data_IF_284436920557
#
_entry.id   IF_284436920557
#
_cell.length_a   1.000
_cell.length_b   1.000
_cell.length_c   1.000
_cell.angle_alpha   90.00
_cell.angle_beta   90.00
_cell.angle_gamma   90.00
#
_symmetry.space_group_name_H-M   'P 1'
#
loop_
_entity.id
_entity.type
_entity.pdbx_description
1 polymer ?
#
# COMPACT_ATOMS: atom_id res chain seq x y z
N UNK A 1 -2.18 -29.43 3.77
CA UNK A 1 -2.57 -28.63 4.92
C UNK A 1 -2.00 -27.12 4.71
N UNK A 2 -0.60 -27.26 4.15
CA UNK A 2 -0.32 -25.37 3.26
C UNK A 2 -1.48 -24.79 2.86
N UNK A 3 -2.01 -25.77 1.44
CA UNK A 3 -3.11 -25.51 0.79
C UNK A 3 -4.96 -24.81 1.57
N UNK A 4 -4.81 -25.50 2.79
CA UNK A 4 -6.00 -25.25 2.98
C UNK A 4 -5.48 -23.98 4.27
N UNK A 5 -4.25 -23.87 4.91
CA UNK A 5 -4.12 -22.39 5.20
C UNK A 5 -4.30 -21.20 4.45
N UNK A 6 -3.68 -21.42 3.39
CA UNK A 6 -3.64 -20.36 2.37
C UNK A 6 -5.62 -20.05 1.83
N UNK A 7 -5.98 -20.44 1.51
CA UNK A 7 -7.59 -20.15 1.53
C UNK A 7 -8.30 -19.79 2.75
N UNK A 8 -7.65 -20.56 4.24
CA UNK A 8 -8.07 -19.99 5.12
C UNK A 8 -7.74 -18.82 5.54
N UNK A 9 -5.97 -18.25 5.01
CA UNK A 9 -5.72 -16.44 5.27
C UNK A 9 -6.38 -15.81 4.33
N UNK A 10 -7.30 -15.64 3.73
CA UNK A 10 -8.14 -14.79 2.61
C UNK A 10 -9.33 -14.89 3.65
N UNK A 11 -9.59 -15.98 4.07
CA UNK A 11 -10.87 -15.58 4.34
C UNK A 11 -10.92 -15.08 6.03
N UNK A 12 -9.61 -15.54 6.66
CA UNK A 12 -9.38 -14.95 8.22
C UNK A 12 -9.64 -13.49 8.30
N UNK A 13 -8.30 -12.82 7.18
CA UNK A 13 -8.39 -11.41 6.89
C UNK A 13 -9.34 -10.80 6.20
N UNK A 14 -10.57 -11.21 5.61
CA UNK A 14 -11.56 -10.64 5.82
C UNK A 14 -12.21 -10.55 6.92
N UNK A 15 -12.45 -11.77 7.51
CA UNK A 15 -13.33 -11.98 8.85
C UNK A 15 -12.82 -10.90 9.59
N UNK A 16 -11.26 -10.74 9.66
CA UNK A 16 -10.55 -10.04 10.74
C UNK A 16 -10.60 -8.73 10.48
N UNK A 17 -10.75 -8.33 9.41
CA UNK A 17 -11.35 -6.81 8.50
C UNK A 17 -12.59 -6.59 9.30
N UNK A 18 -13.82 -7.40 9.21
CA UNK A 18 -15.27 -7.19 9.38
C UNK A 18 -15.18 -7.16 10.78
N UNK A 19 -14.61 -7.71 11.54
CA UNK A 19 -14.85 -7.46 12.88
C UNK A 19 -14.14 -6.54 13.47
N UNK A 20 -12.70 -6.11 13.38
CA UNK A 20 -12.11 -4.90 13.89
C UNK A 20 -13.04 -3.16 13.65
N UNK A 21 -13.74 -3.52 11.99
CA UNK A 21 -14.79 -2.69 11.96
C UNK A 21 -15.80 -2.32 12.87
N UNK A 22 -16.36 -3.40 13.14
CA UNK A 22 -17.57 -3.71 14.21
C UNK A 22 -17.07 -3.02 15.59
N UNK A 23 -16.01 -3.70 16.16
CA UNK A 23 -15.51 -3.40 17.04
C UNK A 23 -15.20 -1.86 17.34
N UNK A 24 -14.64 -1.31 16.39
CA UNK A 24 -14.69 -0.19 16.04
C UNK A 24 -15.65 1.03 15.92
N UNK A 25 -16.56 0.45 15.27
CA UNK A 25 -17.89 1.00 15.25
C UNK A 25 -18.90 1.03 16.74
N UNK A 26 -18.94 0.09 17.29
CA UNK A 26 -19.31 -0.23 18.79
C UNK A 26 -18.22 0.88 19.69
N UNK A 27 -17.17 1.33 19.89
CA UNK A 27 -16.43 1.85 20.59
C UNK A 27 -16.76 3.44 19.63
N UNK A 28 -16.98 3.64 18.87
CA UNK A 28 -17.78 4.81 18.50
C UNK A 28 -18.91 5.39 18.57
N UNK A 29 -19.87 3.83 18.84
CA UNK A 29 -21.30 4.68 19.31
C UNK A 29 -21.39 4.83 21.10
N UNK A 30 -20.60 3.94 21.11
CA UNK A 30 -20.75 3.93 23.22
C UNK A 30 -19.28 3.90 24.40
N UNK A 31 -18.37 4.46 23.59
CA UNK A 31 -16.81 4.07 24.40
C UNK A 31 -16.23 5.23 23.52
N UNK A 32 -16.72 6.34 22.99
CA UNK A 32 -16.21 8.05 23.02
C UNK A 32 -17.09 8.76 22.95
N UNK A 33 -16.70 10.12 23.45
CA UNK A 33 -17.40 10.76 23.43
C UNK A 33 -17.39 11.56 22.66
N UNK A 34 -18.58 12.12 21.75
CA UNK A 34 -19.53 12.49 20.70
C UNK A 34 -18.90 13.29 20.77
N UNK A 35 -18.10 14.58 21.51
CA UNK A 35 -17.77 15.57 21.01
C UNK A 35 -16.37 15.99 21.27
N UNK A 36 -15.65 14.73 21.65
CA UNK A 36 -14.10 15.35 22.04
C UNK A 36 -13.71 14.20 21.73
N UNK A 37 -14.11 12.62 21.68
CA UNK A 37 -13.18 11.73 20.65
C UNK A 37 -12.58 10.90 21.72
N UNK A 38 -12.65 11.63 23.31
CA UNK A 38 -11.53 10.86 24.33
C UNK A 38 -12.62 9.68 24.90
N UNK A 39 -12.45 8.49 25.42
CA UNK A 39 -12.67 6.92 25.73
C UNK A 39 -12.83 6.99 26.85
N UNK A 40 -14.69 7.19 26.60
CA UNK A 40 -15.27 6.81 27.58
C UNK A 40 -15.29 5.58 28.56
N UNK A 41 -15.19 4.25 27.92
CA UNK A 41 -14.82 3.23 28.15
C UNK A 41 -13.62 2.39 27.49
N UNK A 42 -13.06 2.09 28.50
CA UNK A 42 -11.66 1.20 28.28
C UNK A 42 -11.86 -0.63 27.90
N UNK A 43 -12.57 -0.74 28.01
CA UNK A 43 -12.91 -2.18 27.44
C UNK A 43 -13.38 -2.63 26.33
N UNK A 44 -13.88 -1.70 25.27
CA UNK A 44 -14.15 -1.53 23.81
C UNK A 44 -12.29 -1.31 23.42
N UNK A 45 -11.70 -0.23 23.67
CA UNK A 45 -10.31 -0.68 23.47
C UNK A 45 -9.62 -1.81 23.74
N UNK A 46 -9.58 -2.26 24.48
CA UNK A 46 -9.15 -3.65 25.39
C UNK A 46 -9.41 -4.38 24.34
N UNK A 47 -10.82 -4.59 24.01
CA UNK A 47 -11.62 -5.71 23.05
C UNK A 47 -10.73 -5.71 21.58
N UNK A 48 -10.85 -4.42 20.88
CA UNK A 48 -10.21 -3.77 19.73
C UNK A 48 -8.64 -4.38 19.57
N UNK A 49 -8.11 -4.47 20.82
CA UNK A 49 -6.38 -4.38 20.39
C UNK A 49 -6.15 -5.80 20.74
N UNK A 50 -7.08 -6.41 21.74
CA UNK A 50 -7.04 -7.79 21.72
C UNK A 50 -7.03 -8.33 20.04
N UNK A 51 -8.66 -8.07 19.74
CA UNK A 51 -8.86 -8.61 18.44
C UNK A 51 -7.72 -8.28 17.23
N UNK A 52 -7.25 -7.50 17.26
CA UNK A 52 -6.11 -6.60 16.43
C UNK A 52 -4.89 -7.57 16.36
N UNK A 53 -4.53 -7.93 17.55
CA UNK A 53 -3.24 -8.85 18.27
C UNK A 53 -3.94 -10.31 17.87
N UNK A 54 -4.57 -10.57 18.06
CA UNK A 54 -4.83 -11.85 17.27
C UNK A 54 -4.68 -11.90 15.85
N UNK A 55 -5.26 -11.49 14.98
CA UNK A 55 -5.43 -11.45 13.38
C UNK A 55 -3.94 -11.34 13.51
N UNK A 56 -2.82 -10.43 13.94
CA UNK A 56 -1.59 -10.06 13.91
C UNK A 56 -1.10 -11.14 14.31
N UNK A 57 -1.22 -12.19 15.41
CA UNK A 57 -0.42 -13.41 15.58
C UNK A 57 -1.09 -14.33 14.51
N UNK A 58 -2.20 -14.82 14.10
CA UNK A 58 -2.70 -15.21 13.18
C UNK A 58 -2.52 -15.19 11.51
N UNK A 59 -1.89 -14.00 11.27
CA UNK A 59 -1.24 -13.65 9.93
C UNK A 59 0.36 -13.94 10.11
N UNK A 60 1.41 -13.70 10.95
CA UNK A 60 2.52 -14.07 11.34
C UNK A 60 2.66 -15.15 11.55
N UNK A 61 2.25 -16.39 11.70
CA UNK A 61 2.53 -17.43 11.65
C UNK A 61 2.97 -18.37 10.68
N UNK A 62 2.04 -17.81 9.14
CA UNK A 62 2.47 -18.29 7.83
C UNK A 62 3.87 -17.72 7.70
N UNK A 63 4.07 -16.14 7.56
CA UNK A 63 5.10 -15.60 7.50
C UNK A 63 5.98 -15.73 8.12
N UNK A 64 6.20 -16.42 9.32
CA UNK A 64 7.08 -17.27 9.82
C UNK A 64 8.13 -18.23 9.05
N UNK A 65 6.90 -18.89 8.55
CA UNK A 65 7.27 -20.14 7.85
C UNK A 65 7.87 -19.90 6.10
N UNK A 66 9.30 -20.51 6.60
CA UNK A 66 10.18 -19.92 5.75
C UNK A 66 10.07 -20.98 3.81
N UNK A 67 8.60 -20.28 3.61
CA UNK A 67 7.80 -20.39 2.24
C UNK A 67 9.10 -19.49 0.98
N UNK A 68 9.38 -20.09 0.11
CA UNK A 68 10.37 -19.73 -1.13
C UNK A 68 9.06 -18.41 -1.57
N UNK A 69 10.05 -17.75 -2.32
CA UNK A 69 9.44 -16.40 -3.22
C UNK A 69 8.64 -17.45 -4.14
N UNK A 70 7.91 -16.24 -4.54
CA UNK A 70 6.88 -16.88 -5.42
C UNK A 70 6.53 -16.00 -6.52
N UNK A 71 6.44 -16.04 -7.98
CA UNK A 71 6.47 -14.99 -9.27
C UNK A 71 5.07 -14.21 -8.94
N UNK A 72 5.28 -13.58 -9.56
CA UNK A 72 3.99 -12.20 -9.41
C UNK A 72 3.08 -12.57 -10.61
N UNK A 73 2.11 -12.50 -9.96
CA UNK A 73 1.00 -13.08 -11.13
C UNK A 73 -0.06 -12.02 -11.32
N UNK A 74 -0.64 -11.67 -12.31
CA UNK A 74 -1.49 -10.90 -12.70
C UNK A 74 -2.96 -11.46 -12.69
N UNK A 75 -3.38 -11.05 -11.91
CA UNK A 75 -5.40 -11.99 -11.93
C UNK A 75 -6.11 -10.87 -12.74
N UNK A 76 -7.15 -11.67 -13.38
CA UNK A 76 -7.96 -11.14 -14.16
C UNK A 76 -8.87 -9.71 -13.14
N UNK A 77 -9.01 -8.61 -13.96
CA UNK A 77 -9.51 -7.37 -12.97
C UNK A 77 -8.43 -6.77 -12.11
N UNK A 78 -7.34 -6.78 -11.54
CA UNK A 78 -6.45 -6.15 -10.90
C UNK A 78 -6.26 -4.71 -11.27
N UNK A 79 -6.23 -4.91 -13.09
CA UNK A 79 -6.24 -3.11 -13.60
C UNK A 79 -7.03 -2.43 -13.34
N UNK A 80 -8.32 -3.16 -13.06
CA UNK A 80 -9.50 -1.33 -12.35
C UNK A 80 -9.05 -1.38 -10.93
N UNK A 81 -8.53 -1.99 -10.37
CA UNK A 81 -7.74 -1.52 -9.28
C UNK A 81 -6.58 -0.63 -8.93
N UNK A 82 -5.95 -0.73 -10.41
CA UNK A 82 -4.72 0.36 -10.58
C UNK A 82 -5.17 1.61 -11.28
N UNK A 83 -6.42 1.21 -11.91
CA UNK A 83 -7.59 2.93 -12.26
C UNK A 83 -8.01 3.42 -11.64
N UNK A 84 -8.53 2.65 -10.18
CA UNK A 84 -9.24 2.94 -9.44
C UNK A 84 -8.50 3.95 -8.25
N UNK A 85 -7.27 3.55 -7.84
CA UNK A 85 -5.90 4.23 -6.93
C UNK A 85 -5.54 5.25 -8.08
N UNK A 86 -4.72 5.56 -9.00
CA UNK A 86 -4.57 6.36 -10.20
C UNK A 86 -5.73 7.62 -10.26
N UNK A 87 -7.31 7.36 -10.26
CA UNK A 87 -8.42 8.30 -9.92
C UNK A 87 -8.27 8.92 -8.45
N UNK A 88 -8.06 8.04 -7.44
CA UNK A 88 -7.88 8.17 -6.10
C UNK A 88 -6.49 9.74 -6.06
N UNK A 89 -5.58 8.98 -6.33
CA UNK A 89 -4.23 10.18 -6.76
C UNK A 89 -4.57 11.57 -7.17
N UNK A 90 -5.03 11.25 -8.21
CA UNK A 90 -5.58 12.63 -9.11
C UNK A 90 -7.12 13.38 -8.42
N UNK A 91 -7.35 12.72 -7.66
CA UNK A 91 -8.58 13.76 -6.53
C UNK A 91 -7.47 14.34 -5.71
N UNK A 92 -6.72 13.58 -4.88
CA UNK A 92 -5.97 14.08 -4.16
C UNK A 92 -5.11 15.45 -4.85
N UNK A 93 -4.19 15.51 -5.77
CA UNK A 93 -3.88 16.44 -6.41
C UNK A 93 -4.42 17.00 -6.68
N UNK A 94 -6.17 17.04 -6.81
CA UNK A 94 -7.02 18.31 -7.35
C UNK A 94 -6.78 19.18 -6.15
N UNK A 95 -7.07 18.29 -4.71
CA UNK A 95 -7.43 18.99 -3.68
C UNK A 95 -6.04 19.78 -3.53
N UNK A 96 -4.57 19.00 -3.51
CA UNK A 96 -3.47 19.85 -3.49
C UNK A 96 -3.87 21.48 -4.34
N UNK A 97 -3.74 21.08 -5.59
CA UNK A 97 -4.14 22.49 -6.20
C UNK A 97 -4.44 23.51 -5.41
N UNK A 98 -6.00 22.89 -5.42
CA UNK A 98 -6.68 23.86 -4.44
C UNK A 98 -6.62 24.80 -3.07
N UNK A 99 -5.80 23.83 -1.98
CA UNK A 99 -4.75 24.47 -1.17
C UNK A 99 -3.53 25.65 -1.72
N UNK A 100 -2.71 24.97 -2.57
CA UNK A 100 -2.09 25.39 -3.16
C UNK A 100 -2.44 27.34 -3.71
N UNK A 101 -3.82 26.96 -3.98
CA UNK A 101 -4.42 28.27 -4.96
C UNK A 101 -5.16 29.27 -3.60
N UNK A 102 -6.08 28.40 -2.51
CA UNK A 102 -6.00 29.01 -1.47
C UNK A 102 -4.95 29.63 -0.44
N UNK A 103 -3.86 29.35 -0.99
CA UNK A 103 -3.12 29.55 -0.22
C UNK A 103 -2.06 30.33 -0.02
N UNK A 104 -1.72 30.60 -1.17
CA UNK A 104 -1.43 31.57 -2.44
C UNK A 104 -2.44 33.07 -2.44
N UNK A 105 -3.86 32.84 -2.45
CA UNK A 105 -4.57 33.72 -2.18
C UNK A 105 -4.76 34.45 -1.21
N UNK A 106 -4.27 33.66 -0.20
CA UNK A 106 -4.49 34.43 1.49
C UNK A 106 -3.40 34.95 1.79
N UNK A 107 -2.15 34.31 1.10
CA UNK A 107 -0.83 35.25 1.48
C UNK A 107 -0.74 36.57 0.82
N UNK A 108 -1.45 36.88 -0.36
CA UNK A 108 -1.13 38.24 -0.31
C UNK A 108 -1.81 39.66 -0.29
N UNK A 109 -0.70 39.62 0.68
CA UNK A 109 -0.45 40.50 1.29
C UNK A 109 0.44 41.77 0.02
N UNK A 110 0.61 43.08 0.38
CA UNK A 110 1.43 43.77 -0.69
C UNK A 110 3.22 43.33 -0.76
N UNK A 111 3.83 42.74 0.27
CA UNK A 111 4.92 42.74 0.13
C UNK A 111 5.63 41.18 -0.07
N UNK A 112 4.62 40.15 0.21
CA UNK A 112 4.91 38.90 0.18
C UNK A 112 4.14 37.38 0.44
N UNK A 113 4.63 37.12 -1.31
CA UNK A 113 3.89 35.62 -1.69
C UNK A 113 4.80 34.56 -0.86
N UNK A 114 3.72 34.04 0.01
CA UNK A 114 4.85 32.75 0.72
C UNK A 114 4.07 31.56 0.04
N UNK A 115 4.67 30.61 -0.73
CA UNK A 115 4.28 29.53 -1.30
C UNK A 115 4.01 28.69 -0.28
N UNK A 116 2.60 27.99 0.32
CA UNK A 116 2.89 26.57 0.70
C UNK A 116 3.38 25.76 0.46
N UNK A 117 4.99 25.43 1.19
CA UNK A 117 5.51 24.37 0.65
C UNK A 117 5.24 22.86 0.46
N UNK A 118 4.07 22.48 1.86
CA UNK A 118 3.46 21.28 1.92
C UNK A 118 2.45 20.69 0.89
N UNK A 119 1.44 22.05 -0.06
CA UNK A 119 0.94 21.26 -0.95
C UNK A 119 1.28 21.36 -1.85
N UNK A 120 3.00 22.16 -2.43
CA UNK A 120 3.31 21.79 -3.58
C UNK A 120 3.98 20.45 -3.43
N UNK A 121 4.68 19.96 -2.13
CA UNK A 121 5.10 18.90 -2.12
C UNK A 121 4.00 17.84 -2.48
N UNK A 122 2.85 17.98 -1.95
CA UNK A 122 1.87 16.72 -2.34
C UNK A 122 1.67 16.56 -3.57
N UNK A 123 1.43 18.11 -4.16
CA UNK A 123 1.03 17.73 -5.62
C UNK A 123 2.13 16.83 -6.56
N UNK A 124 3.13 17.16 -6.24
CA UNK A 124 3.94 16.42 -7.09
C UNK A 124 3.93 14.96 -7.18
N UNK A 125 4.03 14.80 -5.41
CA UNK A 125 3.76 13.46 -5.27
C UNK A 125 3.19 12.69 -5.82
N UNK A 126 1.35 13.59 -5.76
CA UNK A 126 0.13 12.77 -6.42
C UNK A 126 0.61 13.05 -7.58
N UNK A 127 0.97 13.50 -8.67
CA UNK A 127 1.05 13.47 -10.02
C UNK A 127 2.15 12.43 -10.20
N UNK A 128 3.19 12.00 -9.24
CA UNK A 128 3.79 10.77 -9.44
C UNK A 128 3.18 9.50 -9.41
N UNK A 129 2.33 9.81 -8.13
CA UNK A 129 1.19 9.05 -8.00
C UNK A 129 0.15 7.91 -8.93
N UNK A 130 -0.44 9.43 -9.76
CA UNK A 130 -0.98 8.84 -10.90
C UNK A 130 -0.36 8.17 -12.08
N UNK A 131 0.75 9.05 -12.23
CA UNK A 131 1.57 8.41 -13.63
C UNK A 131 1.75 7.17 -13.13
N UNK A 132 2.57 6.47 -11.67
CA UNK A 132 2.74 5.22 -11.44
C UNK A 132 1.30 4.29 -11.53
N UNK A 133 0.02 4.85 -11.06
CA UNK A 133 -1.34 3.65 -11.23
C UNK A 133 -1.32 3.40 -12.22
N UNK A 134 -1.40 4.82 -13.52
CA UNK A 134 -1.61 4.58 -14.53
C UNK A 134 -0.50 3.77 -15.68
N UNK A 135 0.47 3.90 -15.39
CA UNK A 135 0.98 3.30 -15.99
C UNK A 135 1.38 1.34 -15.70
N UNK A 136 0.97 1.18 -14.69
CA UNK A 136 0.45 -0.10 -14.24
C UNK A 136 -0.88 -0.52 -15.33
N UNK A 137 -1.80 0.08 -14.90
CA UNK A 137 -3.37 -0.10 -16.10
C UNK A 137 -2.88 -0.21 -17.33
N UNK A 138 -1.98 0.66 -18.57
CA UNK A 138 -1.98 0.89 -19.31
C UNK A 138 -0.70 -0.53 -19.53
N UNK A 139 0.51 -0.96 -19.39
CA UNK A 139 1.38 -1.91 -19.07
C UNK A 139 0.80 -3.31 -18.72
N UNK A 140 -0.49 -2.93 -18.30
CA UNK A 140 -1.03 -4.69 -17.44
C UNK A 140 -0.80 -4.93 -16.65
N UNK A 141 0.16 -4.41 -16.13
CA UNK A 141 0.08 -4.42 -14.34
C UNK A 141 1.81 -4.63 -14.27
N UNK A 142 2.89 -4.76 -15.19
CA UNK A 142 3.82 -5.48 -15.44
C UNK A 142 4.60 -3.74 -16.10
N UNK A 143 5.76 -3.01 -15.42
CA UNK A 143 6.25 -1.88 -15.76
C UNK A 143 7.51 -2.54 -16.09
N UNK A 144 7.26 -1.91 -17.63
CA UNK A 144 8.34 -2.30 -19.07
C UNK A 144 10.26 -1.94 -18.36
N UNK A 145 9.92 -0.73 -17.43
CA UNK A 145 11.42 -0.01 -17.37
C UNK A 145 12.05 0.00 -15.46
N UNK A 146 12.70 -0.31 -15.10
CA UNK A 146 13.21 -0.35 -13.28
C UNK A 146 12.95 1.26 -13.26
N UNK A 147 13.41 2.06 -14.40
CA UNK A 147 13.22 3.52 -14.14
C UNK A 147 11.36 4.00 -13.49
N UNK A 148 10.48 3.33 -14.62
CA UNK A 148 9.20 3.64 -14.15
C UNK A 148 8.59 2.62 -12.76
N UNK A 149 9.40 2.38 -11.84
CA UNK A 149 9.17 1.91 -10.53
C UNK A 149 9.33 2.83 -9.62
N UNK A 150 10.38 3.69 -10.18
CA UNK A 150 10.94 5.17 -9.05
C UNK A 150 9.72 6.14 -9.37
N UNK A 151 8.64 6.00 -9.60
CA UNK A 151 6.81 6.54 -9.75
C UNK A 151 6.67 6.42 -8.42
N UNK A 152 7.20 4.99 -7.83
CA UNK A 152 6.27 4.62 -6.54
C UNK A 152 6.73 5.49 -5.14
N UNK A 153 7.83 6.23 -5.36
CA UNK A 153 8.23 7.51 -4.81
C UNK A 153 6.75 8.25 -4.70
N UNK A 154 5.97 8.46 -5.38
CA UNK A 154 4.87 9.35 -5.25
C UNK A 154 3.69 8.69 -4.04
N UNK A 155 3.14 7.67 -4.22
CA UNK A 155 2.28 7.24 -3.38
C UNK A 155 3.03 6.62 -2.51
N UNK A 156 4.16 6.44 -1.91
CA UNK A 156 5.22 6.38 -0.84
C UNK A 156 5.56 7.56 -0.28
N UNK A 157 5.63 8.67 -0.96
CA UNK A 157 5.95 9.48 -0.08
C UNK A 157 4.59 11.06 0.46
N UNK A 158 3.37 10.51 -0.45
CA UNK A 158 2.22 10.76 0.08
C UNK A 158 1.77 10.05 1.55
N UNK A 159 1.82 9.04 1.64
CA UNK A 159 1.32 8.45 2.96
C UNK A 159 2.33 8.83 4.21
N UNK A 160 3.48 9.01 3.32
CA UNK A 160 5.01 9.25 4.69
C UNK A 160 4.39 10.91 4.96
N UNK A 161 4.59 11.80 4.38
CA UNK A 161 4.06 13.09 4.65
C UNK A 161 2.47 12.93 5.39
N UNK A 162 1.17 12.20 5.41
CA UNK A 162 0.59 11.66 6.32
C UNK A 162 0.75 11.04 7.01
N UNK A 163 1.75 10.25 7.98
CA UNK A 163 1.88 9.71 8.42
C UNK A 163 2.81 10.51 9.59
N UNK A 164 3.81 11.97 9.32
CA UNK A 164 4.14 12.99 10.04
C UNK A 164 2.88 14.08 10.59
N UNK A 165 2.22 14.06 9.87
CA UNK A 165 0.97 14.76 9.98
C UNK A 165 -0.01 13.91 11.06
N UNK A 166 -0.51 12.48 10.82
CA UNK A 166 -1.38 11.85 11.97
C UNK A 166 -0.29 11.93 13.45
N UNK A 167 1.36 11.88 13.65
CA UNK A 167 1.96 11.61 14.28
C UNK A 167 1.95 13.04 15.32
N UNK A 168 2.04 14.06 14.80
CA UNK A 168 1.80 15.35 15.07
C UNK A 168 0.40 15.69 15.58
N UNK A 169 -0.95 15.16 15.29
CA UNK A 169 -2.19 15.26 15.66
C UNK A 169 -2.73 14.38 16.92
N UNK A 170 -1.89 13.12 17.10
CA UNK A 170 -1.86 12.12 18.24
C UNK A 170 -0.60 13.06 19.63
N UNK A 171 0.14 13.67 18.99
CA UNK A 171 1.16 14.34 20.17
C UNK A 171 0.30 15.73 20.70
N UNK A 172 -1.07 16.15 19.83
CA UNK A 172 -1.37 17.08 20.35
C UNK A 172 -2.41 16.68 21.51
N UNK A 173 -2.86 15.98 20.41
CA UNK A 173 -4.35 14.92 21.77
C UNK A 173 -4.26 13.66 21.75
N UNK A 174 -3.15 13.18 22.53
CA UNK A 174 -2.65 11.73 23.14
C UNK A 174 -4.11 10.76 23.40
N UNK A 175 -5.14 11.85 24.15
CA UNK A 175 -6.22 11.23 24.40
C UNK A 175 -7.52 10.24 23.62
N UNK A 176 -7.37 10.97 22.47
CA UNK A 176 -8.02 10.63 21.37
C UNK A 176 -7.78 9.32 20.47
N UNK A 177 -7.96 8.14 20.59
CA UNK A 177 -7.91 6.85 20.65
C UNK A 177 -7.55 7.03 18.68
N UNK A 178 -8.90 7.53 18.14
CA UNK A 178 -8.78 7.77 16.95
C UNK A 178 -7.57 7.95 15.70
N UNK A 179 -6.50 8.81 16.28
CA UNK A 179 -5.71 9.75 15.94
C UNK A 179 -4.55 8.37 15.91
N UNK A 180 -4.37 7.70 16.78
CA UNK A 180 -3.61 6.50 17.09
C UNK A 180 -3.92 5.25 16.08
N UNK A 181 -5.14 5.24 15.75
CA UNK A 181 -5.43 3.89 15.07
C UNK A 181 -5.42 4.91 13.39
N UNK A 182 -5.88 5.73 12.78
CA UNK A 182 -4.94 6.79 11.93
C UNK A 182 -3.44 6.57 11.68
N UNK A 183 -2.61 6.25 12.34
CA UNK A 183 -1.03 6.52 12.25
C UNK A 183 -0.58 4.88 12.24
N UNK A 184 -1.60 3.83 12.40
CA UNK A 184 -1.25 2.60 12.50
C UNK A 184 -1.75 2.32 10.73
N UNK A 185 -2.74 2.42 10.68
CA UNK A 185 -3.09 2.61 9.07
C UNK A 185 -2.75 3.10 7.91
N UNK A 186 -2.29 4.41 8.27
CA UNK A 186 -1.54 4.87 7.89
C UNK A 186 0.10 4.08 7.54
N UNK A 187 0.93 3.68 8.93
CA UNK A 187 2.08 3.12 8.36
C UNK A 187 1.66 1.70 8.10
N UNK A 188 0.41 0.89 7.57
CA UNK A 188 0.40 -0.33 7.13
C UNK A 188 0.16 -0.26 5.23
N UNK A 189 -0.36 1.15 5.29
CA UNK A 189 -0.58 1.76 3.56
C UNK A 189 0.54 1.55 3.51
N UNK A 190 1.56 2.55 4.21
CA UNK A 190 3.02 2.75 3.90
C UNK A 190 3.91 1.53 3.56
N UNK A 191 3.80 0.71 4.14
CA UNK A 191 4.66 -0.45 4.06
C UNK A 191 3.91 -1.57 2.96
N UNK A 192 2.78 -1.35 2.80
CA UNK A 192 2.13 -2.36 1.67
C UNK A 192 2.48 -1.67 0.18
N UNK A 193 2.65 -0.58 0.29
CA UNK A 193 2.99 0.33 -1.09
C UNK A 193 4.45 0.06 -1.07
N UNK A 194 5.42 0.64 -0.08
CA UNK A 194 7.39 0.16 -0.23
C UNK A 194 7.39 -1.27 -0.56
N UNK A 195 6.27 -2.36 -0.13
CA UNK A 195 6.57 -3.55 -0.64
C UNK A 195 5.79 -4.01 -1.64
N UNK A 196 5.12 -3.37 -2.17
CA UNK A 196 4.28 -3.49 -3.67
C UNK A 196 5.35 -2.93 -4.52
N UNK A 197 6.22 -1.74 -4.63
CA UNK A 197 6.89 -1.47 -5.51
C UNK A 197 8.22 -2.66 -5.16
N UNK A 198 8.56 -2.79 -4.52
CA UNK A 198 9.68 -4.45 -4.34
C UNK A 198 9.09 -5.09 -5.18
N UNK A 199 7.47 -5.96 -5.04
CA UNK A 199 7.16 -6.97 -6.37
C UNK A 199 7.33 -6.51 -7.52
N UNK A 200 7.55 -5.39 -7.81
CA UNK A 200 7.45 -4.80 -8.95
C UNK A 200 8.73 -4.91 -9.72
N UNK A 201 9.31 -4.91 -8.88
CA UNK A 201 11.01 -4.56 -9.10
C UNK A 201 11.43 -6.33 -9.07
N UNK A 202 11.24 -7.26 -8.37
CA UNK A 202 12.36 -8.60 -7.68
C UNK A 202 11.02 -9.39 -8.67
N UNK A 203 10.02 -9.11 -9.49
CA UNK A 203 8.85 -9.87 -10.27
C UNK A 203 8.50 -11.13 -9.06
N UNK A 204 8.74 -11.53 -7.92
CA UNK A 204 8.38 -12.03 -6.82
C UNK A 204 8.37 -11.71 -5.06
N UNK A 205 7.68 -12.26 -4.60
CA UNK A 205 7.24 -11.93 -2.97
C UNK A 205 6.94 -13.23 -2.50
N UNK A 206 7.39 -12.61 -0.76
CA UNK A 206 7.26 -13.75 0.11
C UNK A 206 5.94 -13.88 0.37
N UNK A 207 5.26 -14.78 1.62
CA UNK A 207 4.37 -14.56 2.15
C UNK A 207 4.12 -13.10 2.77
N UNK A 208 5.41 -12.85 3.43
CA UNK A 208 5.28 -11.20 4.07
C UNK A 208 4.66 -10.41 3.37
N UNK A 209 4.23 -10.12 1.98
CA UNK A 209 3.42 -9.12 1.15
C UNK A 209 1.88 -9.98 1.43
N UNK A 210 1.44 -10.43 1.26
CA UNK A 210 -0.18 -11.43 1.72
C UNK A 210 -0.31 -10.63 3.38
N UNK A 211 0.41 -10.79 3.95
CA UNK A 211 0.57 -10.64 5.84
C UNK A 211 0.13 -9.35 6.01
N UNK A 212 1.09 -8.37 5.01
CA UNK A 212 0.99 -6.54 5.16
C UNK A 212 -0.32 -6.16 4.19
N UNK A 213 -0.59 -7.26 3.74
CA UNK A 213 -1.89 -6.59 2.85
C UNK A 213 -2.87 -7.21 3.25
N UNK A 214 -3.80 -7.94 4.19
CA UNK A 214 -4.14 -8.61 5.62
C UNK A 214 -4.60 -7.41 6.60
N UNK A 215 -3.17 -6.87 6.96
CA UNK A 215 -3.39 -6.36 8.35
C UNK A 215 -3.56 -4.57 7.89
N UNK A 216 -2.77 -4.42 6.39
CA UNK A 216 -3.23 -3.24 6.29
C UNK A 216 -4.81 -2.94 5.78
N UNK A 217 -5.28 -4.15 5.19
CA UNK A 217 -6.99 -4.21 5.06
C UNK A 217 -7.84 -3.86 5.78
N UNK A 218 -7.16 -4.82 7.37
CA UNK A 218 -7.87 -4.50 8.69
C UNK A 218 -7.96 -3.24 8.82
N UNK A 219 -6.97 -2.41 9.49
CA UNK A 219 -6.33 -1.64 9.62
C UNK A 219 -7.43 0.10 8.78
N UNK A 220 -7.26 -0.32 7.78
CA UNK A 220 -8.22 0.61 6.79
C UNK A 220 -9.42 0.99 6.69
N UNK A 221 -9.85 -0.95 7.26
CA UNK A 221 -11.51 -1.29 7.33
C UNK A 221 -11.98 -0.40 8.82
N UNK A 222 -11.15 -0.30 9.58
CA UNK A 222 -11.31 0.74 10.90
C UNK A 222 -11.40 2.00 11.08
N UNK A 223 -10.73 2.58 10.19
CA UNK A 223 -10.62 3.90 10.15
C UNK A 223 -11.61 4.49 9.01
N UNK A 224 -11.39 4.00 7.24
CA UNK A 224 -11.83 4.52 6.44
C UNK A 224 -13.55 4.11 6.56
N UNK A 225 -14.02 3.12 6.56
CA UNK A 225 -15.61 2.59 6.51
C UNK A 225 -16.41 3.21 7.51
N UNK A 226 -15.93 3.52 9.02
CA UNK A 226 -16.42 4.69 9.64
C UNK A 226 -16.59 6.07 9.42
N UNK A 227 -15.15 6.55 8.45
CA UNK A 227 -15.52 8.05 8.08
C UNK A 227 -16.77 8.27 7.15
N UNK A 228 -16.44 7.29 6.16
CA UNK A 228 -17.88 7.23 5.36
C UNK A 228 -19.02 7.10 5.43
N UNK A 229 -19.23 5.97 6.82
CA UNK A 229 -20.36 6.20 7.20
C UNK A 229 -21.28 7.39 7.86
N UNK A 230 -20.47 7.57 8.84
CA UNK A 230 -20.83 8.80 9.47
C UNK A 230 -20.96 9.81 8.86
N UNK A 231 -19.58 10.13 7.65
CA UNK A 231 -20.16 11.20 7.07
C UNK A 231 -21.24 11.37 6.11
N UNK A 232 -21.67 10.08 5.97
CA UNK A 232 -22.84 9.97 4.82
C UNK A 232 -24.17 10.44 5.99
N UNK A 233 -24.40 9.63 7.41
CA UNK A 233 -25.37 9.39 8.15
C UNK A 233 -25.40 10.85 8.81
N UNK A 234 -24.65 12.19 8.88
CA UNK A 234 -24.43 13.45 9.63
C UNK A 234 -24.10 13.22 11.37
N UNK A 235 -23.77 11.77 11.78
CA UNK A 235 -23.74 11.65 12.81
C UNK A 235 -23.21 12.72 13.63
N UNK A 236 -23.76 12.98 14.67
CA UNK A 236 -22.31 13.75 15.89
C UNK A 236 -22.10 13.01 16.82
N UNK A 237 -20.83 12.50 15.78
CA UNK A 237 -19.49 11.55 16.33
C UNK A 237 -18.49 12.29 16.26
N UNK A 238 -17.58 12.29 16.98
CA UNK A 238 -16.23 13.01 17.11
C UNK A 238 -15.25 11.97 15.72
N UNK A 239 -15.20 12.55 14.63
CA UNK A 239 -14.37 11.86 13.75
C UNK A 239 -13.01 12.65 12.93
N UNK A 240 -11.86 12.05 13.00
CA UNK A 240 -10.68 13.23 12.81
C UNK A 240 -10.73 13.55 11.35
N UNK A 241 -11.02 15.15 11.21
CA UNK A 241 -11.33 15.58 9.97
C UNK A 241 -9.66 15.34 8.79
N UNK A 242 -10.68 14.76 7.57
CA UNK A 242 -9.82 14.35 6.70
C UNK A 242 -10.62 15.00 5.45
N UNK A 243 -9.41 14.87 4.74
CA UNK A 243 -9.93 15.51 3.28
C UNK A 243 -10.76 14.63 2.61
N UNK A 244 -12.00 15.04 1.75
CA UNK A 244 -13.03 13.64 0.92
C UNK A 244 -11.84 12.94 0.00
N UNK A 245 -10.21 13.63 -0.58
CA UNK A 245 -9.51 12.58 -1.43
C UNK A 245 -8.65 11.59 -0.57
N UNK A 246 -8.87 12.05 0.58
CA UNK A 246 -7.55 11.21 1.48
C UNK A 246 -8.82 9.93 2.31
N UNK A 247 -10.15 9.99 2.02
CA UNK A 247 -10.98 9.12 2.67
C UNK A 247 -10.86 8.04 1.34
N UNK A 248 -11.08 8.96 -0.17
CA UNK A 248 -11.29 8.18 -1.03
C UNK A 248 -10.21 6.93 -1.41
N UNK A 249 -8.68 7.98 -1.17
CA UNK A 249 -7.66 7.24 -1.86
C UNK A 249 -7.51 5.86 -0.81
N UNK A 250 -7.70 6.09 0.72
CA UNK A 250 -7.41 5.15 1.49
C UNK A 250 -8.72 4.23 1.13
N UNK A 251 -9.89 4.66 0.80
CA UNK A 251 -10.78 3.82 0.08
C UNK A 251 -10.61 2.70 -0.70
N UNK A 252 -10.28 3.13 -1.51
CA UNK A 252 -9.36 2.94 -3.02
C UNK A 252 -8.14 1.51 -2.28
N UNK A 253 -7.62 2.13 -1.50
CA UNK A 253 -6.31 1.27 -1.26
C UNK A 253 -6.65 0.11 -0.20
N UNK A 254 -7.95 0.11 0.68
CA UNK A 254 -8.66 -0.61 1.06
C UNK A 254 -9.13 -1.56 0.13
N UNK A 255 -9.67 -1.84 -1.11
CA UNK A 255 -10.07 -2.30 -1.69
C UNK A 255 -8.57 -2.86 -2.66
N UNK A 256 -8.17 -2.09 -3.14
CA UNK A 256 -6.77 -2.44 -3.32
C UNK A 256 -5.57 -3.61 -2.49
N UNK A 257 -5.71 -3.89 -1.19
CA UNK A 257 -5.31 -4.59 0.28
C UNK A 257 -5.66 -5.91 -0.05
N UNK A 258 -7.26 -5.97 0.01
CA UNK A 258 -8.19 -7.01 0.00
C UNK A 258 -7.89 -7.99 -1.10
N UNK A 259 -7.48 -7.39 -2.37
CA UNK A 259 -7.10 -8.17 -3.80
C UNK A 259 -5.87 -8.12 -3.98
N UNK A 260 -5.14 -7.58 -3.34
CA UNK A 260 -3.18 -7.56 -3.73
C UNK A 260 -2.86 -8.99 -3.15
N UNK A 261 -3.35 -9.82 -1.80
CA UNK A 261 -2.94 -11.31 -1.76
C UNK A 261 -2.84 -12.12 -2.91
N UNK A 262 -3.87 -12.07 -4.21
CA UNK A 262 -4.18 -12.59 -5.28
C UNK A 262 -2.67 -12.19 -6.60
N UNK A 263 -1.96 -11.38 -6.28
CA UNK A 263 -0.57 -10.94 -7.06
C UNK A 263 0.73 -11.97 -7.21
N UNK A 264 0.15 -13.06 -5.85
CA UNK A 264 0.99 -13.73 -5.50
C UNK A 264 0.25 -15.10 -6.02
N UNK A 265 1.33 -15.52 -7.12
CA UNK A 265 0.64 -17.15 -7.38
C UNK A 265 0.70 -18.30 -6.87
N UNK A 266 -0.55 -19.13 -7.13
CA UNK A 266 -0.26 -20.24 -6.71
C UNK A 266 0.13 -21.17 -7.76
N UNK A 267 1.60 -21.60 -7.43
CA UNK A 267 2.14 -22.52 -8.26
C UNK A 267 1.48 -22.63 -10.02
N UNK A 268 2.01 -22.07 -10.80
CA UNK A 268 1.84 -22.98 -11.87
C UNK A 268 1.68 -21.73 -13.12
N UNK A 269 2.74 -21.54 -14.16
CA UNK A 269 3.19 -20.52 -15.12
C UNK A 269 3.72 -19.35 -15.05
N UNK A 270 4.49 -19.12 -13.99
CA UNK A 270 4.67 -17.87 -14.15
C UNK A 270 5.29 -17.02 -15.59
N UNK A 271 4.80 -16.17 -15.36
CA UNK A 271 5.62 -14.79 -16.38
C UNK A 271 7.21 -15.08 -16.31
N UNK A 272 7.74 -15.80 -17.26
CA UNK A 272 9.04 -15.81 -17.65
C UNK A 272 9.81 -14.45 -16.88
N UNK A 273 10.72 -14.42 -15.78
CA UNK A 273 11.67 -13.45 -15.63
C UNK A 273 11.57 -12.66 -16.75
N UNK A 274 12.13 -10.91 -16.95
CA UNK A 274 12.70 -10.69 -17.64
C UNK A 274 13.80 -11.36 -18.01
N UNK A 275 14.09 -11.48 -19.38
CA UNK A 275 15.54 -12.38 -19.47
C UNK A 275 16.15 -11.21 -19.28
N UNK A 276 17.49 -11.99 -18.21
CA UNK A 276 18.81 -11.10 -18.63
C UNK A 276 19.76 -10.81 -19.51
N UNK A 277 19.43 -9.92 -19.90
CA UNK A 277 19.66 -9.21 -21.01
C UNK A 277 21.64 -8.72 -20.73
N UNK A 278 22.17 -9.69 -20.20
CA UNK A 278 23.60 -9.38 -19.21
C UNK A 278 24.40 -11.26 -19.46
N UNK A 279 23.62 -11.73 -19.24
CA UNK A 279 24.31 -12.98 -19.12
C UNK A 279 24.54 -13.74 -20.80
N UNK A 280 24.82 -13.35 -21.27
CA UNK A 280 25.85 -14.22 -22.76
C UNK A 280 27.23 -14.25 -22.34
N UNK A 281 27.11 -15.39 -21.62
CA UNK A 281 28.61 -15.84 -20.89
C UNK A 281 29.13 -16.35 -22.73
N UNK A 282 30.26 -15.98 -22.74
CA UNK A 282 30.36 -16.16 -24.40
C UNK A 282 30.95 -17.73 -24.40
N UNK A 283 30.31 -18.29 -25.71
CA UNK A 283 30.45 -19.76 -25.83
C UNK A 283 32.02 -20.38 -25.41
N UNK A 284 32.43 -21.14 -25.10
CA UNK A 284 33.90 -21.60 -24.71
C UNK A 284 34.63 -22.20 -26.71
N UNK A 285 35.18 -20.98 -26.90
CA UNK A 285 35.68 -21.53 -28.19
C UNK A 285 35.98 -22.50 -27.97
N UNK A 286 35.61 -23.33 -29.02
CA UNK A 286 35.87 -24.68 -29.29
C UNK A 286 37.42 -24.55 -30.01
N UNK A 287 38.29 -25.54 -28.74
CA UNK A 287 39.79 -25.60 -29.12
C UNK A 287 40.16 -26.46 -30.41
N UNK A 288 40.54 -25.24 -31.55
CA UNK A 288 41.05 -25.78 -33.10
C UNK A 288 42.09 -26.91 -32.57
N UNK A 289 41.62 -28.27 -32.88
CA UNK A 289 42.67 -29.44 -32.58
C UNK A 289 43.77 -28.60 -33.91
N UNK A 290 45.05 -28.54 -34.04
CA UNK A 290 45.91 -28.19 -34.71
C UNK A 290 46.00 -29.88 -35.17
N UNK A 291 45.86 -30.09 -35.96
CA UNK A 291 46.70 -31.24 -37.25
C UNK A 291 47.77 -31.13 -37.37
N UNK A 292 48.46 -31.74 -36.61
CA UNK A 292 50.17 -32.34 -36.90
C UNK A 292 50.09 -32.73 -38.26
N UNK A 293 50.72 -32.02 -39.61
CA UNK A 293 51.15 -32.82 -40.82
C UNK A 293 52.41 -33.83 -40.19
N UNK A 294 52.52 -35.24 -40.17
CA UNK A 294 54.01 -35.99 -40.28
C UNK A 294 54.45 -35.52 -41.47
N UNK A 295 55.78 -34.76 -41.10
CA UNK A 295 56.50 -34.60 -41.71
C UNK A 295 57.72 -36.39 -42.65
N UNK A 296 56.99 -37.20 -43.56
CA UNK A 296 58.21 -37.94 -44.26
C UNK A 296 58.88 -37.69 -44.59
N UNK A 297 60.67 -37.99 -44.45
CA UNK A 297 61.51 -37.43 -45.57
C UNK A 297 61.83 -38.57 -46.40
N UNK A 298 62.21 -38.29 -47.55
CA UNK A 298 62.16 -39.58 -48.51
C UNK A 298 64.04 -39.11 -48.71
N UNK A 299 65.05 -40.29 -49.14
CA UNK A 299 65.85 -40.39 -49.44
C UNK A 299 65.61 -40.36 -50.84
#
# INVERSE_FOLDING_TARGET
MLSFFRKSQTVAAWIGAAVLTALRGLMILFGEEADTGYTSSSAFLIALIAAAALLLVWELIPALSRAGKKPLRQPKGIRGFYLLLGAAFAARCADAVRELLTGIAGSAGPYSVRIPVLPFFELILSVLGVCFFLLLFLGGGTLQSRGAVLLAIGPVGIYMIRLVEEFLNLTMNPAVPAYALMIISVGFSLLLLVRFGRLLLEGSAGLEFRTIAALCSGALAMTTVWQIVFSLVSAPVFLPQAAVSEVVLDFALLLFSLVAPRLIGEGGEGVPAVPEEGSRRPAPRAARSASRGRYTPRH
#
